data_IF_641545418361
#
_entry.id   IF_641545418361
#
_cell.length_a   1.000
_cell.length_b   1.000
_cell.length_c   1.000
_cell.angle_alpha   90.00
_cell.angle_beta   90.00
_cell.angle_gamma   90.00
#
_symmetry.space_group_name_H-M   'P 1'
#
loop_
_entity.id
_entity.type
_entity.pdbx_description
1 polymer ?
#
# COMPACT_ATOMS: atom_id res chain seq x y z
N UNK A 1 -4.26 -1.73 -8.51
CA UNK A 1 -4.39 -2.28 -7.17
C UNK A 1 -2.85 -2.19 -6.19
N UNK A 2 -2.53 -2.16 -4.84
CA UNK A 2 -1.54 -2.20 -4.27
C UNK A 2 -1.41 -3.13 -3.67
N UNK A 3 -0.38 -4.01 -4.05
CA UNK A 3 -0.01 -5.33 -2.70
C UNK A 3 1.38 -5.04 -1.54
N UNK A 4 1.37 -5.22 -0.76
CA UNK A 4 2.43 -5.12 0.29
C UNK A 4 1.92 -6.34 1.38
N UNK A 5 3.55 -6.94 1.50
CA UNK A 5 3.84 -7.87 2.28
C UNK A 5 3.97 -7.29 3.96
N UNK A 6 3.27 -7.94 5.08
CA UNK A 6 3.12 -7.00 6.05
C UNK A 6 3.39 -8.45 6.83
N UNK A 7 4.07 -7.74 8.10
CA UNK A 7 4.70 -8.83 9.19
C UNK A 7 3.81 -8.71 10.47
N UNK A 8 2.96 -9.78 10.88
CA UNK A 8 2.36 -9.91 12.13
C UNK A 8 3.11 -10.52 12.85
N UNK A 9 3.70 -11.09 14.13
CA UNK A 9 4.15 -11.94 15.23
C UNK A 9 3.55 -13.48 14.55
N UNK A 10 4.83 -14.14 14.28
CA UNK A 10 4.53 -15.26 13.54
C UNK A 10 4.24 -16.22 12.42
N UNK A 11 3.34 -14.62 11.53
CA UNK A 11 3.03 -14.83 10.36
C UNK A 11 3.21 -13.83 9.45
N UNK A 12 3.45 -13.90 8.46
CA UNK A 12 3.13 -13.03 7.00
C UNK A 12 1.92 -13.09 6.18
N UNK A 13 1.16 -11.80 6.10
CA UNK A 13 -0.02 -11.09 5.68
C UNK A 13 0.34 -10.12 4.56
N UNK A 14 -0.40 -10.42 3.46
CA UNK A 14 -1.12 -9.25 2.36
C UNK A 14 -1.56 -8.16 2.66
N UNK A 15 -1.21 -7.14 2.74
CA UNK A 15 -2.51 -5.88 2.41
C UNK A 15 -2.35 -5.17 1.54
N UNK A 16 -3.62 -5.48 1.11
CA UNK A 16 -4.24 -5.27 -0.48
C UNK A 16 -4.75 -3.73 -0.55
N UNK A 17 -4.26 -2.33 -0.75
CA UNK A 17 -4.66 -1.10 -0.80
C UNK A 17 -5.76 -1.10 -2.21
N UNK A 18 -6.92 -0.65 -2.20
CA UNK A 18 -7.57 -0.51 -2.99
C UNK A 18 -7.54 1.18 -3.27
N UNK A 19 -7.30 1.45 -4.26
CA UNK A 19 -7.77 3.11 -3.89
C UNK A 19 -8.59 3.14 -5.51
N UNK A 20 -10.24 3.02 -5.45
CA UNK A 20 -11.13 2.90 -6.42
C UNK A 20 -10.78 4.91 -7.17
N UNK A 21 -11.01 4.52 -8.12
CA UNK A 21 -11.51 5.55 -9.14
C UNK A 21 -13.00 6.11 -9.13
N UNK A 22 -12.84 7.35 -9.03
CA UNK A 22 -14.21 8.20 -8.75
C UNK A 22 -14.78 8.77 -9.63
N UNK A 23 -15.88 9.14 -10.23
CA UNK A 23 -15.99 10.09 -11.28
C UNK A 23 -17.42 10.53 -11.48
N UNK A 24 -17.81 11.61 -11.27
CA UNK A 24 -19.05 11.88 -11.32
C UNK A 24 -19.45 12.06 -13.03
N UNK A 25 -20.86 11.64 -13.33
CA UNK A 25 -20.92 11.36 -14.41
C UNK A 25 -21.66 12.42 -15.29
N UNK A 26 -22.67 13.74 -14.61
CA UNK A 26 -22.95 15.06 -14.50
C UNK A 26 -21.88 15.91 -15.12
N UNK A 27 -20.77 15.75 -14.05
CA UNK A 27 -19.97 16.71 -14.20
C UNK A 27 -18.27 16.55 -15.67
N UNK A 28 -19.14 14.92 -16.33
CA UNK A 28 -18.05 14.91 -17.24
C UNK A 28 -16.38 15.07 -16.74
N UNK A 29 -16.17 15.76 -15.94
CA UNK A 29 -14.98 15.96 -15.21
C UNK A 29 -14.30 15.04 -14.63
N UNK A 30 -12.80 14.59 -14.61
CA UNK A 30 -11.86 13.87 -14.56
C UNK A 30 -12.14 13.05 -13.62
N UNK A 31 -11.69 11.67 -13.79
CA UNK A 31 -11.57 10.40 -13.20
C UNK A 31 -10.78 10.84 -12.42
N UNK A 32 -10.91 10.73 -10.71
CA UNK A 32 -10.39 11.38 -9.53
C UNK A 32 -9.54 10.13 -8.57
N UNK A 33 -8.81 9.94 -8.49
CA UNK A 33 -7.72 8.61 -7.53
C UNK A 33 -6.96 9.28 -6.71
N UNK A 34 -7.01 8.78 -5.57
CA UNK A 34 -6.41 9.06 -4.23
C UNK A 34 -5.25 9.21 -4.55
N UNK A 35 -4.11 9.80 -4.33
CA UNK A 35 -2.62 9.81 -5.14
C UNK A 35 -2.03 8.46 -3.92
N UNK A 36 -0.80 7.85 -4.33
CA UNK A 36 -0.42 7.07 -3.61
C UNK A 36 0.42 7.32 -2.53
N UNK A 37 0.18 7.27 -0.89
CA UNK A 37 1.43 7.79 -0.33
C UNK A 37 2.75 6.62 -0.14
N UNK A 38 3.49 8.29 0.22
CA UNK A 38 5.34 7.24 0.29
C UNK A 38 5.67 6.27 1.00
N UNK A 39 6.62 5.53 0.33
CA UNK A 39 6.88 4.31 1.36
C UNK A 39 8.61 4.78 1.18
N UNK A 40 8.79 3.98 2.50
CA UNK A 40 10.41 3.82 2.75
C UNK A 40 11.06 2.99 2.06
N UNK A 41 10.74 1.98 0.98
CA UNK A 41 11.25 1.75 -0.43
C UNK A 41 10.01 1.92 -1.18
N UNK A 42 10.75 3.01 -2.44
CA UNK A 42 9.77 3.19 -3.55
C UNK A 42 9.61 1.70 -4.62
N UNK A 43 8.75 1.54 -4.61
CA UNK A 43 8.41 0.17 -5.73
C UNK A 43 8.19 -0.80 -4.64
N UNK A 44 8.29 -0.94 -3.99
CA UNK A 44 8.58 -1.98 -2.63
C UNK A 44 7.61 -2.81 -2.32
N UNK A 45 7.57 -3.77 -1.90
CA UNK A 45 6.06 -4.68 -1.55
C UNK A 45 6.39 -4.55 -0.02
N UNK A 46 7.50 -4.13 0.85
CA UNK A 46 7.75 -4.27 2.00
C UNK A 46 6.89 -3.14 2.70
N UNK A 47 6.04 -3.71 3.69
CA UNK A 47 5.86 -2.83 5.20
C UNK A 47 7.03 -2.24 5.77
N UNK A 48 6.46 -1.14 6.59
CA UNK A 48 7.13 -0.77 7.83
C UNK A 48 8.05 -1.91 8.92
N UNK A 49 6.61 -2.66 9.47
CA UNK A 49 7.01 -3.61 9.86
C UNK A 49 7.37 -4.92 9.43
N UNK A 50 7.64 -5.51 8.16
CA UNK A 50 8.79 -5.85 7.85
C UNK A 50 10.00 -5.64 7.79
N UNK A 51 10.13 -4.39 7.29
CA UNK A 51 11.73 -3.80 7.27
C UNK A 51 12.26 -3.78 8.66
N UNK A 52 11.19 -3.18 9.94
CA UNK A 52 11.48 -3.13 11.08
C UNK A 52 11.74 -5.05 11.60
N UNK A 53 11.32 -5.43 11.16
CA UNK A 53 11.75 -7.21 11.57
C UNK A 53 13.08 -7.78 11.50
N UNK A 54 13.25 -7.51 9.99
CA UNK A 54 14.41 -7.95 9.09
C UNK A 54 15.67 -7.01 10.03
N UNK A 55 15.66 -5.83 10.20
CA UNK A 55 16.52 -5.01 10.67
C UNK A 55 16.79 -6.01 12.77
N UNK A 56 15.55 -6.44 12.97
CA UNK A 56 15.85 -6.53 14.36
C UNK A 56 15.73 -8.37 14.63
N UNK A 57 15.99 -8.81 13.69
CA UNK A 57 16.38 -9.84 13.66
C UNK A 57 17.18 -10.60 13.52
N UNK A 58 18.26 -9.62 14.12
CA UNK A 58 19.66 -10.29 14.00
C UNK A 58 20.50 -10.89 15.57
#
# INVERSE_FOLDING_TARGET
>A
MAERLDFMPTTFRVLVTRRPRYGCRSCESAVVQAPAPARIVEGGINTEALVAQVLAAK
#
